data_IF_776948671923
#
_entry.id   IF_776948671923
#
_cell.length_a   1.000
_cell.length_b   1.000
_cell.length_c   1.000
_cell.angle_alpha   90.00
_cell.angle_beta   90.00
_cell.angle_gamma   90.00
#
_symmetry.space_group_name_H-M   'P 1'
#
loop_
_entity.id
_entity.type
_entity.pdbx_description
1 polymer ?
#
# COMPACT_ATOMS: atom_id res chain seq x y z
N UNK A 1 -19.95 -3.90 -25.01
CA UNK A 1 -19.82 -3.11 -23.71
C UNK A 1 -18.27 -3.41 -23.07
N UNK A 2 -16.96 -2.78 -23.65
CA UNK A 2 -15.99 -3.21 -23.15
C UNK A 2 -15.81 -2.49 -21.80
N UNK A 3 -15.13 -3.44 -20.82
CA UNK A 3 -15.69 -3.37 -19.45
C UNK A 3 -13.65 -3.42 -19.46
N UNK A 4 -12.94 -2.42 -17.85
CA UNK A 4 -11.44 -2.70 -17.69
C UNK A 4 -11.15 -4.28 -17.48
N UNK A 5 -12.23 -5.31 -16.78
CA UNK A 5 -12.31 -6.31 -16.15
C UNK A 5 -11.93 -7.62 -17.23
N UNK A 6 -11.98 -7.26 -18.61
CA UNK A 6 -12.06 -8.24 -19.84
C UNK A 6 -10.37 -7.82 -20.51
N UNK A 7 -9.63 -6.79 -19.79
CA UNK A 7 -8.09 -6.90 -20.64
C UNK A 7 -7.42 -7.96 -19.81
N UNK A 8 -6.46 -8.12 -20.59
CA UNK A 8 -5.43 -8.92 -19.90
C UNK A 8 -4.48 -8.32 -19.30
N UNK A 9 -4.01 -9.23 -17.97
CA UNK A 9 -3.33 -9.10 -16.46
C UNK A 9 -2.23 -8.38 -16.83
N UNK A 10 -1.72 -8.32 -18.02
CA UNK A 10 -0.34 -7.02 -18.41
C UNK A 10 -1.02 -5.60 -18.61
N UNK A 11 -2.18 -5.47 -19.15
CA UNK A 11 -2.12 -4.28 -19.32
C UNK A 11 -2.96 -3.39 -18.01
N UNK A 12 -3.50 -4.38 -17.39
CA UNK A 12 -4.24 -3.92 -15.84
C UNK A 12 -2.86 -3.18 -15.60
N UNK A 13 -2.20 -4.47 -15.01
CA UNK A 13 -0.66 -3.87 -14.53
C UNK A 13 0.15 -2.78 -15.02
N UNK A 14 0.09 -2.62 -16.14
CA UNK A 14 0.17 -1.10 -17.04
C UNK A 14 -0.34 -0.16 -16.69
N UNK A 15 -1.66 -0.43 -16.74
CA UNK A 15 -2.27 0.99 -16.29
C UNK A 15 -2.07 1.04 -14.22
N UNK A 16 -2.09 0.03 -13.90
CA UNK A 16 -1.51 0.29 -12.84
C UNK A 16 -0.51 0.70 -12.32
N UNK A 17 0.62 0.77 -12.72
CA UNK A 17 1.83 1.51 -13.20
C UNK A 17 1.99 2.78 -13.16
N UNK A 18 0.79 3.20 -14.04
CA UNK A 18 0.75 4.86 -14.10
C UNK A 18 0.10 5.29 -13.18
N UNK A 19 -0.40 4.65 -12.66
CA UNK A 19 -1.24 5.51 -10.95
C UNK A 19 -0.31 5.77 -9.93
N UNK A 20 0.20 7.21 -10.37
CA UNK A 20 0.89 7.54 -9.03
C UNK A 20 0.76 7.79 -7.82
N UNK A 21 -0.20 7.39 -7.11
CA UNK A 21 -1.28 7.81 -6.36
C UNK A 21 -2.17 6.55 -5.75
N UNK A 22 -1.58 6.08 -4.08
CA UNK A 22 -1.78 5.47 -3.70
C UNK A 22 -3.70 5.13 -3.39
N UNK A 23 -3.89 6.65 -3.27
CA UNK A 23 -5.50 6.41 -3.12
C UNK A 23 -5.91 6.14 -4.91
N UNK A 24 -5.90 6.25 -5.51
CA UNK A 24 -5.83 5.84 -7.36
C UNK A 24 -6.21 4.58 -7.53
N UNK A 25 -4.73 4.17 -7.18
CA UNK A 25 -4.54 2.12 -7.35
C UNK A 25 -5.76 1.57 -6.32
N UNK A 26 -5.67 2.29 -4.87
CA UNK A 26 -6.65 1.45 -4.00
C UNK A 26 -8.44 1.47 -4.49
N UNK A 27 -8.96 2.75 -5.14
CA UNK A 27 -9.60 3.20 -6.00
C UNK A 27 -9.79 1.67 -7.15
N UNK A 28 -8.98 1.63 -7.98
CA UNK A 28 -8.80 0.29 -8.91
C UNK A 28 -9.03 -1.03 -8.19
N UNK A 29 -8.19 -1.03 -7.08
CA UNK A 29 -7.97 -2.39 -6.35
C UNK A 29 -9.65 -2.98 -5.94
N UNK A 30 -10.54 -1.52 -5.33
CA UNK A 30 -11.73 -2.02 -4.10
C UNK A 30 -12.91 -1.68 -6.00
N UNK A 31 -12.64 -1.54 -6.83
CA UNK A 31 -13.49 -1.19 -8.01
C UNK A 31 -14.15 -2.58 -8.59
N UNK A 32 -13.58 -3.68 -8.53
CA UNK A 32 -13.80 -5.21 -8.78
C UNK A 32 -12.44 -6.45 -8.06
N UNK A 33 -13.33 -7.60 -7.86
CA UNK A 33 -12.73 -8.46 -7.24
C UNK A 33 -11.51 -9.17 -8.08
N UNK A 34 -11.53 -9.35 -9.10
CA UNK A 34 -11.01 -9.38 -10.36
C UNK A 34 -9.33 -8.56 -10.32
N UNK A 35 -9.63 -7.36 -10.20
CA UNK A 35 -8.48 -6.25 -10.11
C UNK A 35 -7.95 -6.20 -9.11
N UNK A 36 -8.78 -6.34 -7.88
CA UNK A 36 -8.22 -6.86 -6.31
C UNK A 36 -7.42 -7.48 -6.11
N UNK A 37 -7.77 -8.71 -6.91
CA UNK A 37 -6.42 -9.78 -6.72
C UNK A 37 -5.00 -9.47 -7.55
N UNK A 38 -5.07 -8.68 -8.85
CA UNK A 38 -4.04 -8.34 -9.36
C UNK A 38 -3.18 -7.22 -9.22
N UNK A 39 -3.83 -6.56 -8.45
CA UNK A 39 -3.59 -4.81 -8.48
C UNK A 39 -3.01 -4.78 -6.77
N UNK A 40 -4.00 -5.80 -5.98
CA UNK A 40 -3.33 -5.77 -4.49
C UNK A 40 -1.71 -5.47 -4.49
N UNK A 41 -1.16 -6.22 -4.94
CA UNK A 41 0.65 -6.79 -5.16
C UNK A 41 0.86 -5.30 -5.23
N UNK A 42 0.92 -4.56 -6.78
CA UNK A 42 1.24 -3.45 -6.82
C UNK A 42 0.74 -2.25 -5.81
N UNK A 43 0.20 -2.41 -5.13
CA UNK A 43 -0.49 -1.11 -4.24
C UNK A 43 0.66 -1.76 -2.87
N UNK A 44 0.55 -2.74 -2.45
CA UNK A 44 1.65 -3.26 -1.02
C UNK A 44 2.93 -2.95 -2.36
N UNK A 45 3.79 -2.97 -2.80
CA UNK A 45 4.86 -2.58 -4.02
C UNK A 45 5.32 -0.79 -3.61
N UNK A 46 3.89 -0.10 -4.17
CA UNK A 46 3.87 0.96 -4.50
C UNK A 46 4.09 1.60 -2.79
N UNK A 47 3.54 0.87 -1.81
CA UNK A 47 3.19 1.75 -0.53
C UNK A 47 5.13 1.28 0.29
N UNK A 48 5.84 0.05 -0.15
CA UNK A 48 6.65 -0.18 0.22
C UNK A 48 8.16 0.57 -0.34
N UNK A 49 7.65 1.12 -1.48
CA UNK A 49 8.52 2.15 -2.27
C UNK A 49 8.53 3.86 -2.03
N UNK A 50 7.27 3.90 -1.96
CA UNK A 50 6.96 4.98 -2.00
C UNK A 50 6.19 5.71 -0.87
N UNK A 51 5.40 4.83 -0.23
CA UNK A 51 4.54 5.46 1.34
C UNK A 51 5.34 4.86 2.93
N UNK A 52 6.53 4.76 2.54
CA UNK A 52 7.35 4.61 3.52
C UNK A 52 6.86 3.38 4.70
N UNK A 53 6.58 2.42 3.92
CA UNK A 53 5.80 0.97 4.55
C UNK A 53 4.78 1.57 5.71
N UNK A 54 3.88 2.43 4.99
CA UNK A 54 2.79 3.02 6.09
C UNK A 54 1.67 1.81 6.64
N UNK A 55 1.47 1.00 5.33
CA UNK A 55 0.71 -0.60 5.34
C UNK A 55 1.19 -1.07 6.59
N UNK A 56 2.64 -1.05 6.39
CA UNK A 56 3.11 -2.58 7.70
C UNK A 56 3.16 -1.66 9.12
N UNK A 57 3.31 -0.52 9.16
CA UNK A 57 2.99 0.44 10.19
C UNK A 57 2.02 0.41 10.71
N UNK A 58 0.47 0.45 9.98
CA UNK A 58 -0.35 0.48 10.13
C UNK A 58 -0.96 -0.82 10.99
N UNK A 59 -0.33 -2.10 10.33
CA UNK A 59 -1.10 -3.34 10.47
C UNK A 59 -0.68 -4.17 11.50
N UNK A 60 0.85 -3.93 11.94
CA UNK A 60 1.47 -4.15 13.34
C UNK A 60 1.05 -3.91 14.04
N UNK A 61 0.52 -2.70 14.85
CA UNK A 61 -0.27 -2.31 15.81
C UNK A 61 -1.50 -2.63 16.15
N UNK A 62 -2.49 -2.69 14.92
CA UNK A 62 -3.66 -2.71 14.52
C UNK A 62 -4.41 -4.62 14.58
N UNK A 63 -2.91 -5.80 14.82
CA UNK A 63 -3.34 -7.08 14.18
C UNK A 63 -3.91 -7.52 13.59
N UNK A 64 -3.82 -6.85 12.44
CA UNK A 64 -3.94 -7.01 10.96
C UNK A 64 -3.14 -7.95 10.04
N UNK A 65 -3.19 -9.28 10.45
CA UNK A 65 -1.98 -10.01 9.92
C UNK A 65 -2.27 -9.93 8.50
N UNK A 66 -3.50 -10.31 7.83
CA UNK A 66 -3.73 -10.55 5.99
C UNK A 66 -2.83 -9.31 5.64
N UNK A 67 -2.94 -7.89 6.11
CA UNK A 67 -2.12 -6.39 5.74
C UNK A 67 -1.00 -6.78 6.25
N UNK A 68 -0.52 -7.30 7.32
CA UNK A 68 0.80 -7.35 7.33
C UNK A 68 1.30 -8.29 6.57
N UNK A 69 1.09 -9.73 6.31
CA UNK A 69 1.64 -10.21 5.11
C UNK A 69 1.80 -9.94 3.91
N UNK A 70 0.45 -8.96 3.14
CA UNK A 70 0.55 -8.81 2.28
C UNK A 70 2.03 -8.17 1.86
N UNK A 71 2.03 -6.94 2.70
CA UNK A 71 2.90 -6.02 2.53
C UNK A 71 4.21 -6.41 3.01
N UNK A 72 4.25 -7.80 3.71
CA UNK A 72 5.87 -8.49 3.24
C UNK A 72 6.14 -9.10 2.31
N UNK A 73 5.15 -9.76 1.64
CA UNK A 73 5.24 -10.72 0.48
C UNK A 73 5.49 -9.48 -0.89
N UNK A 74 5.08 -8.26 -0.49
CA UNK A 74 5.11 -7.13 -1.60
C UNK A 74 6.67 -6.98 -1.67
N UNK A 75 7.60 -7.31 -0.88
CA UNK A 75 8.87 -6.79 -0.70
C UNK A 75 8.83 -5.66 0.63
N UNK A 76 8.07 -5.30 1.49
CA UNK A 76 8.19 -4.22 1.90
C UNK A 76 9.55 -4.75 3.45
N UNK A 77 10.45 -3.82 3.58
CA UNK A 77 11.81 -4.51 4.51
C UNK A 77 10.95 -4.75 5.72
N UNK A 78 11.05 -5.84 6.16
CA UNK A 78 11.08 -5.95 7.36
C UNK A 78 11.84 -4.73 8.28
N UNK A 79 11.15 -4.14 9.37
CA UNK A 79 11.24 -3.06 9.90
C UNK A 79 12.89 -3.44 10.34
N UNK A 80 13.98 -2.25 9.79
CA UNK A 80 15.07 -2.69 10.25
C UNK A 80 14.97 -1.70 12.04
N UNK A 81 15.50 -2.56 12.79
CA UNK A 81 15.56 -2.15 13.79
C UNK A 81 15.67 -0.68 14.08
N UNK A 82 14.48 -0.12 14.76
CA UNK A 82 14.70 1.79 14.95
C UNK A 82 15.52 1.76 16.09
N UNK A 83 16.94 1.86 15.70
CA UNK A 83 18.12 1.97 16.88
C UNK A 83 17.22 3.15 17.98
N UNK A 84 16.95 2.72 18.90
CA UNK A 84 16.45 4.11 20.12
C UNK A 84 17.59 4.79 20.35
N UNK A 85 17.78 5.73 19.75
CA UNK A 85 18.58 6.67 19.45
C UNK A 85 18.47 8.03 19.78
N UNK A 86 18.31 8.86 20.71
CA UNK A 86 17.80 10.24 20.89
C UNK A 86 16.20 10.88 20.75
N UNK A 87 15.76 10.67 21.40
CA UNK A 87 15.02 12.18 21.23
C UNK A 87 15.89 13.38 21.01
N UNK A 88 14.57 13.87 19.85
CA UNK A 88 14.76 15.43 19.66
C UNK A 88 13.93 15.65 19.57
N UNK A 89 13.41 16.81 19.73
CA UNK A 89 11.96 17.94 19.46
C UNK A 89 12.55 18.92 18.23
N UNK A 90 11.52 18.09 16.91
CA UNK A 90 11.78 18.81 15.76
C UNK A 90 11.04 18.09 14.43
N UNK A 91 10.13 18.55 14.74
CA UNK A 91 8.92 18.12 13.98
C UNK A 91 9.30 18.21 12.42
N UNK A 92 9.58 17.17 11.37
CA UNK A 92 9.49 16.98 10.45
C UNK A 92 7.80 16.21 10.53
N UNK A 93 6.61 16.71 10.72
CA UNK A 93 5.80 16.13 10.49
C UNK A 93 5.91 15.42 9.00
N UNK A 94 6.22 14.59 8.72
CA UNK A 94 5.76 14.01 6.96
C UNK A 94 3.88 14.10 7.06
N UNK A 95 4.12 14.66 6.37
CA UNK A 95 2.96 15.32 5.92
C UNK A 95 1.90 13.64 5.08
N UNK A 96 2.49 13.02 4.99
CA UNK A 96 1.77 11.46 4.65
C UNK A 96 1.57 11.12 5.37
N UNK A 97 2.12 10.99 6.65
CA UNK A 97 1.76 9.70 8.03
C UNK A 97 0.50 9.31 8.88
N UNK A 98 -0.74 10.75 8.48
CA UNK A 98 -1.57 10.71 9.29
C UNK A 98 -3.11 10.42 8.44
N UNK A 99 -3.32 10.36 7.22
CA UNK A 99 -4.08 10.58 6.19
C UNK A 99 -4.48 9.27 5.58
N UNK A 100 -3.33 8.48 5.44
CA UNK A 100 -3.23 7.35 4.69
C UNK A 100 -3.55 6.08 5.51
N UNK A 101 -3.85 6.31 6.68
CA UNK A 101 -4.27 4.63 7.35
C UNK A 101 -5.57 4.80 7.59
N UNK A 102 -6.22 5.86 7.01
CA UNK A 102 -7.50 5.06 6.42
C UNK A 102 -8.19 4.17 5.09
N UNK A 103 -6.57 4.09 4.69
CA UNK A 103 -7.37 3.83 3.28
C UNK A 103 -6.93 1.88 3.50
N UNK A 104 -6.71 1.28 4.59
CA UNK A 104 -6.24 -0.01 5.45
C UNK A 104 -6.97 -0.55 5.84
N UNK A 105 -8.09 -0.21 6.68
CA UNK A 105 -9.41 -0.59 6.85
C UNK A 105 -10.12 -1.11 6.36
N UNK A 106 -9.95 -1.26 4.80
CA UNK A 106 -11.09 -1.54 3.42
C UNK A 106 -10.42 -2.89 3.58
N UNK A 107 -9.43 -3.11 3.80
CA UNK A 107 -8.37 -4.44 3.50
C UNK A 107 -7.56 -5.24 4.12
#
# INVERSE_FOLDING_TARGET
MSRIENLPTELILLIASFLRTESSLAALVLSNRRLCGICNRCLYQYNALYGNNSALDWAAPNGRINTLQKALDAGAPMLKEQAKGTRRRGGIVSQFGREDSRLWEDF
#
